data_IF_434866292270
#
_entry.id   IF_434866292270
#
_cell.length_a   1.000
_cell.length_b   1.000
_cell.length_c   1.000
_cell.angle_alpha   90.00
_cell.angle_beta   90.00
_cell.angle_gamma   90.00
#
_symmetry.space_group_name_H-M   'P 1'
#
loop_
_entity.id
_entity.type
_entity.pdbx_description
1 polymer ?
#
# COMPACT_ATOMS: atom_id res chain seq x y z
N UNK A 1 -0.60 0.56 -38.53
CA UNK A 1 -1.56 -0.55 -38.10
C UNK A 1 -2.74 0.47 -37.29
N UNK A 2 -3.91 0.55 -38.27
CA UNK A 2 -5.19 1.05 -37.32
C UNK A 2 -5.48 0.29 -36.71
N UNK A 3 -6.04 0.83 -35.64
CA UNK A 3 -6.80 0.13 -34.36
C UNK A 3 -8.23 0.35 -34.93
N UNK A 4 -9.27 -0.64 -34.77
CA UNK A 4 -10.83 -0.05 -35.72
C UNK A 4 -11.57 0.86 -34.40
N UNK A 5 -12.23 1.99 -34.29
CA UNK A 5 -12.79 2.36 -33.61
C UNK A 5 -13.68 1.30 -33.35
N UNK A 6 -13.68 0.92 -32.07
CA UNK A 6 -15.20 -0.22 -32.01
C UNK A 6 -16.00 0.55 -31.24
N UNK A 7 -17.24 1.01 -31.10
CA UNK A 7 -18.73 1.76 -31.04
C UNK A 7 -18.64 1.71 -29.68
N UNK A 8 -19.00 2.74 -28.93
CA UNK A 8 -19.38 2.81 -27.27
C UNK A 8 -20.28 1.77 -26.91
N UNK A 9 -19.75 0.31 -26.39
CA UNK A 9 -21.06 0.25 -25.29
C UNK A 9 -20.57 0.31 -23.83
N UNK A 10 -21.52 1.84 -23.44
CA UNK A 10 -21.80 2.43 -22.38
C UNK A 10 -22.81 1.33 -21.63
N UNK A 11 -21.78 0.47 -20.98
CA UNK A 11 -22.69 -0.63 -19.99
C UNK A 11 -22.96 0.23 -18.87
N UNK A 12 -23.48 0.77 -18.19
CA UNK A 12 -23.73 1.16 -17.21
C UNK A 12 -24.08 0.46 -16.25
N UNK A 13 -23.14 -0.42 -15.62
CA UNK A 13 -23.18 -1.13 -14.70
C UNK A 13 -23.78 -0.38 -13.55
N UNK A 14 -25.62 -0.45 -13.45
CA UNK A 14 -26.22 0.24 -12.15
C UNK A 14 -25.92 -0.89 -11.17
N UNK A 15 -24.67 -0.38 -10.37
CA UNK A 15 -24.61 -0.89 -8.98
C UNK A 15 -25.89 -0.15 -7.97
N UNK A 16 -26.45 -1.18 -7.57
CA UNK A 16 -27.84 -0.98 -6.96
C UNK A 16 -26.68 -0.59 -5.78
N UNK A 17 -26.62 0.78 -5.54
CA UNK A 17 -26.27 1.55 -4.25
C UNK A 17 -26.82 0.97 -2.81
N UNK A 18 -26.78 -0.24 -2.21
CA UNK A 18 -26.87 -0.67 -0.96
C UNK A 18 -26.83 0.47 0.43
N UNK A 19 -28.33 0.64 0.93
CA UNK A 19 -28.66 1.84 1.25
C UNK A 19 -27.63 1.84 2.49
N UNK A 20 -26.79 3.09 2.74
CA UNK A 20 -25.98 2.83 4.43
C UNK A 20 -26.14 2.49 5.61
N UNK A 21 -27.41 2.80 5.81
CA UNK A 21 -28.55 2.14 7.08
C UNK A 21 -28.36 0.62 6.77
N UNK A 22 -29.15 0.03 6.24
CA UNK A 22 -28.69 -1.14 5.84
C UNK A 22 -27.56 -2.22 6.59
N UNK A 23 -26.36 -1.28 6.12
CA UNK A 23 -25.23 -1.51 6.00
C UNK A 23 -24.68 -1.71 7.52
N UNK A 24 -25.31 -0.29 7.81
CA UNK A 24 -25.01 0.05 9.35
C UNK A 24 -25.74 -1.00 10.23
N UNK A 25 -26.73 -1.65 10.17
CA UNK A 25 -27.71 -2.69 11.03
C UNK A 25 -26.95 -4.41 10.62
N UNK A 26 -26.77 -4.76 9.89
CA UNK A 26 -25.96 -5.66 9.65
C UNK A 26 -24.32 -5.73 10.53
N UNK A 27 -23.43 -4.74 10.08
CA UNK A 27 -22.39 -4.61 11.00
C UNK A 27 -23.01 -4.72 11.61
N UNK A 28 -23.57 -4.38 12.92
CA UNK A 28 -23.94 -4.04 14.11
C UNK A 28 -24.49 -5.43 15.09
N UNK A 29 -25.39 -6.30 13.99
CA UNK A 29 -25.89 -7.54 14.19
C UNK A 29 -24.60 -8.87 13.77
N UNK A 30 -23.38 -8.08 12.74
CA UNK A 30 -22.29 -9.52 12.93
C UNK A 30 -21.58 -8.64 14.10
N UNK A 31 -21.54 -7.31 14.84
CA UNK A 31 -20.18 -7.52 16.04
C UNK A 31 -20.80 -8.30 16.98
N UNK A 32 -22.07 -7.95 17.80
CA UNK A 32 -22.97 -8.84 18.48
C UNK A 32 -22.66 -10.63 18.48
N UNK A 33 -22.27 -11.16 17.18
CA UNK A 33 -22.67 -12.24 17.37
C UNK A 33 -20.67 -12.69 17.27
N UNK A 34 -20.12 -11.94 17.05
CA UNK A 34 -18.58 -11.80 16.84
C UNK A 34 -17.95 -11.61 18.26
N UNK A 35 -18.81 -10.58 19.49
CA UNK A 35 -18.53 -10.40 20.38
C UNK A 35 -19.03 -12.06 21.27
N UNK A 36 -20.10 -12.33 21.21
CA UNK A 36 -20.67 -13.53 22.07
C UNK A 36 -19.51 -14.91 21.56
N UNK A 37 -18.63 -15.07 20.98
CA UNK A 37 -17.65 -16.05 19.94
C UNK A 37 -15.91 -15.96 20.67
N UNK A 38 -15.89 -14.28 20.62
CA UNK A 38 -14.56 -14.07 21.10
C UNK A 38 -14.11 -14.64 22.71
N UNK A 39 -13.44 -15.72 22.69
CA UNK A 39 -12.80 -15.78 24.25
C UNK A 39 -11.82 -15.16 24.03
N UNK A 40 -11.33 -14.44 25.14
CA UNK A 40 -9.65 -14.00 25.38
C UNK A 40 -8.82 -14.94 24.62
N UNK A 41 -7.46 -14.36 24.39
CA UNK A 41 -6.29 -14.90 24.02
C UNK A 41 -5.71 -15.30 25.57
N UNK A 42 -5.32 -16.08 25.49
CA UNK A 42 -4.03 -17.24 26.76
C UNK A 42 -3.11 -15.46 27.16
N UNK A 43 -2.92 -14.81 26.74
CA UNK A 43 -2.04 -13.92 26.93
C UNK A 43 -2.88 -12.47 27.93
N UNK A 44 -4.11 -12.44 27.57
CA UNK A 44 -5.22 -11.50 28.49
C UNK A 44 -5.21 -10.22 27.54
N UNK A 45 -5.25 -10.37 26.04
CA UNK A 45 -5.54 -9.70 25.21
C UNK A 45 -6.94 -9.79 24.19
N UNK A 46 -7.83 -8.82 24.59
CA UNK A 46 -9.10 -9.01 24.06
C UNK A 46 -9.12 -8.87 22.47
N UNK A 47 -9.38 -9.52 21.71
CA UNK A 47 -8.98 -10.20 20.40
C UNK A 47 -8.87 -8.88 18.85
N UNK A 48 -8.61 -8.09 19.59
CA UNK A 48 -8.24 -6.80 18.75
C UNK A 48 -6.36 -6.84 18.62
N UNK A 49 -5.85 -7.13 17.61
CA UNK A 49 -4.74 -7.03 17.15
C UNK A 49 -4.37 -5.78 17.15
N UNK A 50 -3.04 -4.99 17.69
CA UNK A 50 -2.45 -3.95 17.44
C UNK A 50 -1.49 -4.08 16.42
N UNK A 51 -1.29 -2.82 15.82
CA UNK A 51 0.34 -3.34 14.88
C UNK A 51 1.29 -3.01 15.59
N UNK A 52 2.02 -3.05 15.64
CA UNK A 52 3.67 -2.45 15.92
C UNK A 52 3.99 -0.76 16.46
N UNK A 53 2.72 0.06 15.99
CA UNK A 53 2.93 1.37 15.99
C UNK A 53 1.82 2.12 17.32
N UNK A 54 0.90 0.63 17.74
CA UNK A 54 0.20 0.43 18.91
C UNK A 54 -1.66 0.65 18.71
N UNK A 55 -1.67 0.82 16.89
CA UNK A 55 -2.90 1.38 16.40
C UNK A 55 -3.75 0.02 16.67
N UNK A 56 -5.21 0.25 17.17
CA UNK A 56 -6.19 -0.90 17.41
C UNK A 56 -6.71 -1.22 16.10
N UNK A 57 -6.39 -2.64 15.43
CA UNK A 57 -6.88 -3.09 13.99
C UNK A 57 -8.48 -3.64 14.18
N UNK A 58 -9.61 -3.17 13.65
CA UNK A 58 -10.41 -4.34 13.72
C UNK A 58 -10.62 -4.99 12.87
N UNK A 59 -11.52 -5.81 13.26
CA UNK A 59 -11.75 -7.28 12.99
C UNK A 59 -12.14 -7.34 11.11
N UNK A 60 -12.87 -6.34 11.15
CA UNK A 60 -13.30 -6.02 9.66
C UNK A 60 -13.32 -4.37 9.47
N UNK A 61 -13.24 -4.07 8.23
CA UNK A 61 -13.37 -2.75 7.73
C UNK A 61 -14.39 -3.08 7.00
N UNK A 62 -15.50 -1.85 6.66
CA UNK A 62 -16.07 -1.85 5.60
C UNK A 62 -16.50 -0.52 5.17
N UNK A 63 -17.31 -0.55 3.46
CA UNK A 63 -17.65 0.80 3.36
C UNK A 63 -17.76 1.75 4.09
N UNK A 64 -18.54 2.03 5.36
CA UNK A 64 -18.78 2.60 6.28
C UNK A 64 -17.16 3.30 7.34
N UNK A 65 -16.40 2.33 7.06
CA UNK A 65 -14.82 2.84 7.52
C UNK A 65 -14.30 3.95 6.75
N UNK A 66 -15.15 3.94 5.77
CA UNK A 66 -14.12 4.82 4.42
C UNK A 66 -15.11 5.75 4.68
N UNK A 67 -14.16 6.72 4.63
CA UNK A 67 -14.56 8.86 4.33
C UNK A 67 -14.38 9.16 3.09
N UNK A 68 -16.13 8.43 2.49
CA UNK A 68 -16.25 8.81 1.26
C UNK A 68 -16.43 10.22 0.78
N UNK A 69 -16.81 11.43 1.60
CA UNK A 69 -16.93 12.92 1.23
C UNK A 69 -15.67 13.28 1.13
N UNK A 70 -14.51 12.37 1.83
CA UNK A 70 -12.85 13.14 1.43
C UNK A 70 -12.31 12.75 0.43
N UNK A 71 -12.85 11.88 -0.28
CA UNK A 71 -12.03 11.27 -1.22
C UNK A 71 -10.93 12.04 -2.59
N UNK A 72 -11.35 12.93 -2.82
CA UNK A 72 -10.84 13.99 -3.50
C UNK A 72 -9.66 14.69 -3.07
N UNK A 73 -10.12 14.96 -1.55
CA UNK A 73 -9.06 15.57 -0.96
C UNK A 73 -7.93 14.88 -0.43
N UNK A 74 -8.51 13.60 -0.18
CA UNK A 74 -7.09 12.85 1.17
C UNK A 74 -6.85 11.75 0.12
N UNK A 75 -7.19 11.44 -0.86
CA UNK A 75 -6.77 10.20 -2.09
C UNK A 75 -6.47 10.44 -3.16
N UNK A 76 -7.39 11.52 -3.85
CA UNK A 76 -7.04 12.57 -5.28
C UNK A 76 -6.58 11.06 -6.34
N UNK A 77 -5.81 11.77 -7.69
CA UNK A 77 -5.20 10.68 -8.46
C UNK A 77 -3.93 10.92 -8.07
N UNK A 78 -3.33 9.71 -8.95
CA UNK A 78 -1.94 9.59 -8.75
C UNK A 78 -1.03 10.40 -9.34
N UNK A 79 -0.23 11.62 -8.76
CA UNK A 79 0.63 12.66 -9.77
C UNK A 79 -0.05 13.64 -9.05
N UNK A 80 -0.97 13.67 -8.58
CA UNK A 80 -1.72 15.03 -7.85
C UNK A 80 -1.25 15.28 -6.40
N UNK A 81 -1.81 16.51 -5.86
CA UNK A 81 -1.68 16.67 -4.42
C UNK A 81 -3.13 15.76 -3.77
N UNK A 82 -2.83 15.46 -2.80
CA UNK A 82 -1.74 15.21 -1.44
C UNK A 82 -0.93 14.20 -2.04
N UNK A 83 -1.04 13.25 -3.23
CA UNK A 83 0.01 12.29 -3.31
C UNK A 83 -0.06 10.69 -3.11
N UNK A 84 -1.71 10.97 -2.04
CA UNK A 84 -1.56 9.74 -1.59
C UNK A 84 -1.87 8.00 -2.13
N UNK A 85 -1.92 8.11 -3.52
CA UNK A 85 -2.07 7.48 -4.52
C UNK A 85 -0.22 7.14 -5.41
N UNK A 86 0.28 8.56 -4.83
CA UNK A 86 1.93 8.25 -5.84
C UNK A 86 1.90 9.66 -6.43
N UNK A 87 3.13 10.12 -6.13
CA UNK A 87 4.11 11.41 -6.97
C UNK A 87 3.65 11.33 -8.94
N UNK A 88 3.88 10.28 -9.32
CA UNK A 88 3.58 10.36 -10.35
C UNK A 88 2.30 9.56 -10.97
N UNK A 89 1.88 10.18 -11.98
CA UNK A 89 0.70 9.56 -12.67
C UNK A 89 0.72 8.00 -13.24
N UNK A 90 1.84 7.44 -13.76
CA UNK A 90 1.77 6.37 -13.77
C UNK A 90 2.74 5.52 -13.22
N UNK A 91 3.41 6.17 -12.54
CA UNK A 91 3.90 5.02 -11.69
C UNK A 91 5.09 3.61 -12.34
N UNK A 92 4.88 2.82 -11.89
CA UNK A 92 5.65 1.50 -12.12
C UNK A 92 5.10 0.57 -12.96
N UNK A 93 4.20 1.36 -13.95
CA UNK A 93 3.66 1.30 -14.96
C UNK A 93 4.81 2.10 -16.80
N UNK A 94 5.13 2.60 -15.96
CA UNK A 94 6.50 3.44 -16.79
C UNK A 94 7.69 3.29 -16.64
N UNK A 95 8.11 3.89 -14.59
CA UNK A 95 9.17 3.38 -14.41
C UNK A 95 9.31 2.71 -13.24
N UNK A 96 9.83 1.21 -12.98
CA UNK A 96 10.07 0.75 -11.98
C UNK A 96 10.73 1.51 -11.00
N UNK A 97 10.45 0.97 -9.31
CA UNK A 97 11.54 1.25 -8.48
C UNK A 97 12.94 1.07 -8.68
N UNK A 98 13.72 2.23 -7.98
CA UNK A 98 14.91 1.35 -8.42
C UNK A 98 15.77 0.44 -7.20
N UNK A 99 16.05 -0.43 -8.03
CA UNK A 99 16.41 -1.84 -6.88
C UNK A 99 17.91 -0.99 -7.10
N UNK A 100 17.66 -0.66 -5.56
CA UNK A 100 19.73 -0.31 -4.76
C UNK A 100 20.24 -1.33 -4.30
N UNK A 101 20.90 -1.77 -3.81
CA UNK A 101 21.48 -2.55 -2.93
C UNK A 101 22.31 -1.44 -2.21
N UNK A 102 22.44 -1.62 -0.36
CA UNK A 102 23.77 -0.94 0.27
C UNK A 102 24.63 -1.78 0.60
N UNK A 103 25.61 -1.37 0.06
CA UNK A 103 26.98 -1.86 -0.25
C UNK A 103 28.12 -1.14 -0.29
N UNK A 104 29.01 -1.03 0.86
CA UNK A 104 30.69 -0.94 0.67
C UNK A 104 30.90 -1.54 1.83
N UNK A 105 32.36 -1.32 1.08
CA UNK A 105 33.46 -2.13 2.04
C UNK A 105 34.69 -1.97 1.98
N UNK A 106 35.75 -2.49 2.44
CA UNK A 106 37.23 -2.29 2.51
C UNK A 106 37.74 -1.32 1.94
N UNK A 107 38.43 -1.21 0.40
CA UNK A 107 39.04 -0.07 -0.37
C UNK A 107 38.48 0.53 -1.38
N UNK A 108 38.27 1.46 -1.85
CA UNK A 108 37.69 2.42 -2.66
C UNK A 108 37.34 1.18 -4.12
N UNK A 109 38.82 -0.31 -4.24
CA UNK A 109 38.88 -0.81 -4.92
C UNK A 109 38.13 -1.82 -5.46
N UNK A 110 37.70 -2.13 -4.10
CA UNK A 110 36.76 -3.55 -3.41
C UNK A 110 35.42 -3.02 -3.91
N UNK A 111 35.49 -1.81 -3.64
CA UNK A 111 33.53 -1.84 -3.51
C UNK A 111 33.55 -1.85 -4.84
N UNK A 112 34.37 -1.05 -6.21
CA UNK A 112 34.00 -0.77 -7.38
C UNK A 112 33.57 -2.27 -7.94
N UNK A 113 34.91 -3.33 -7.32
CA UNK A 113 34.34 -4.48 -8.19
C UNK A 113 32.95 -5.16 -7.75
N UNK A 114 32.73 -4.88 -6.36
CA UNK A 114 31.71 -5.27 -5.91
C UNK A 114 30.11 -4.42 -6.73
N UNK A 115 30.45 -3.31 -7.33
CA UNK A 115 29.29 -2.21 -8.03
C UNK A 115 29.10 -2.86 -9.11
N UNK A 116 30.22 -3.48 -9.43
CA UNK A 116 30.44 -4.04 -11.24
C UNK A 116 30.13 -5.16 -11.20
N UNK A 117 29.79 -6.10 -10.27
CA UNK A 117 29.65 -7.58 -10.28
C UNK A 117 27.69 -7.22 -9.99
N UNK A 118 27.26 -5.82 -9.02
CA UNK A 118 26.30 -6.16 -8.96
C UNK A 118 25.13 -5.15 -10.22
N UNK A 119 25.53 -4.36 -10.87
CA UNK A 119 25.13 -4.11 -12.48
C UNK A 119 25.34 -4.66 -13.38
N UNK A 120 26.44 -5.94 -13.61
CA UNK A 120 26.16 -7.02 -14.33
C UNK A 120 25.08 -8.16 -13.98
N UNK A 121 24.43 -7.89 -12.33
CA UNK A 121 22.81 -8.73 -11.86
C UNK A 121 21.93 -7.88 -11.71
N UNK A 122 21.91 -6.84 -12.64
CA UNK A 122 21.02 -5.93 -12.92
C UNK A 122 19.95 -4.67 -12.10
N UNK A 123 21.42 -4.48 -10.98
CA UNK A 123 20.89 -3.40 -10.04
C UNK A 123 20.96 -2.11 -11.06
N UNK A 124 20.10 -1.29 -10.27
CA UNK A 124 19.96 0.23 -11.33
C UNK A 124 19.79 1.51 -9.83
N UNK A 125 20.40 0.78 -8.83
CA UNK A 125 20.83 2.08 -8.14
C UNK A 125 21.62 1.58 -7.16
N UNK A 126 22.83 2.43 -6.36
CA UNK A 126 23.59 2.35 -5.61
C UNK A 126 23.30 3.26 -4.28
N UNK A 127 23.85 2.38 -3.31
CA UNK A 127 23.80 3.24 -1.99
C UNK A 127 25.35 2.56 -1.60
N UNK A 128 26.06 3.40 -1.32
CA UNK A 128 27.52 3.61 -0.61
C UNK A 128 27.61 3.14 0.90
N UNK A 129 28.00 2.17 1.37
CA UNK A 129 28.58 2.45 2.98
C UNK A 129 29.86 2.83 3.11
N UNK A 130 29.81 3.82 4.17
CA UNK A 130 31.38 4.37 4.55
C UNK A 130 31.71 3.22 5.74
N UNK A 131 32.57 3.19 6.24
CA UNK A 131 33.47 2.75 7.39
C UNK A 131 33.25 3.97 8.33
N UNK A 132 33.03 3.85 9.73
CA UNK A 132 32.95 4.78 10.65
C UNK A 132 33.88 5.51 11.10
N UNK A 133 35.32 5.70 10.81
CA UNK A 133 36.11 6.80 10.71
C UNK A 133 35.69 8.04 9.42
N UNK A 134 35.44 7.41 8.34
CA UNK A 134 34.93 8.21 7.24
C UNK A 134 33.74 8.95 7.00
N UNK A 135 32.55 8.56 7.72
CA UNK A 135 31.21 9.18 8.51
C UNK A 135 31.53 10.64 9.30
#
# INVERSE_FOLDING_TARGET
>A
MCWPESEESSAAMSTKSEDPDSLRRKCKEWDQSVGEQLSPRPDGQTAWCKTLSGESVKPLYTPLDTHPEDYLSDLSFPGTYPYTRGIDPLMYRDNLWVMGQYSGFGTAEETNHRLKYLIDKGQTGFSIAMDLPTQ
#
